data_IF_643833785091
#
_entry.id   IF_643833785091
#
_cell.length_a   1.000
_cell.length_b   1.000
_cell.length_c   1.000
_cell.angle_alpha   90.00
_cell.angle_beta   90.00
_cell.angle_gamma   90.00
#
_symmetry.space_group_name_H-M   'P 1'
#
loop_
_entity.id
_entity.type
_entity.pdbx_description
1 polymer ?
#
# COMPACT_ATOMS: atom_id res chain seq x y z
N UNK A 1 -6.01 -17.37 -7.38
CA UNK A 1 -7.01 -17.93 -7.76
C UNK A 1 -8.15 -17.28 -8.00
N UNK A 2 -8.55 -16.63 -9.06
CA UNK A 2 -9.73 -15.36 -9.04
C UNK A 2 -10.77 -16.28 -8.67
N UNK A 3 -11.34 -15.74 -7.74
CA UNK A 3 -12.89 -16.18 -7.02
C UNK A 3 -13.82 -15.80 -7.94
N UNK A 4 -14.73 -17.12 -8.26
CA UNK A 4 -15.79 -17.46 -9.48
C UNK A 4 -17.39 -17.04 -8.34
N UNK A 5 -18.05 -15.85 -8.86
CA UNK A 5 -19.62 -15.83 -8.71
C UNK A 5 -19.81 -16.91 -8.73
N UNK A 6 -20.65 -17.24 -7.58
CA UNK A 6 -21.82 -18.32 -7.44
C UNK A 6 -23.08 -18.31 -8.27
N UNK A 7 -23.38 -17.04 -8.33
CA UNK A 7 -24.57 -16.68 -9.03
C UNK A 7 -24.44 -16.43 -10.57
N UNK A 8 -22.69 -16.05 -11.29
CA UNK A 8 -23.04 -15.76 -12.34
C UNK A 8 -21.81 -16.51 -13.11
N UNK A 9 -21.12 -17.21 -12.29
CA UNK A 9 -19.91 -18.07 -13.13
C UNK A 9 -19.06 -17.19 -13.68
N UNK A 10 -19.12 -16.01 -13.38
CA UNK A 10 -17.69 -14.78 -13.71
C UNK A 10 -16.95 -14.88 -12.70
N UNK A 11 -15.42 -14.71 -13.25
CA UNK A 11 -14.64 -14.20 -12.06
C UNK A 11 -14.67 -12.67 -11.89
N UNK A 12 -14.44 -12.75 -10.53
CA UNK A 12 -14.32 -11.21 -9.44
C UNK A 12 -13.31 -11.28 -8.61
N UNK A 13 -12.70 -10.06 -8.30
CA UNK A 13 -11.60 -9.97 -7.10
C UNK A 13 -12.24 -8.32 -6.91
N UNK A 14 -11.72 -8.73 -5.25
CA UNK A 14 -12.14 -8.12 -3.87
C UNK A 14 -10.87 -7.16 -3.61
N UNK A 15 -10.63 -5.91 -4.19
CA UNK A 15 -9.43 -5.24 -4.78
C UNK A 15 -9.22 -3.81 -3.53
N UNK A 16 -8.15 -3.35 -3.11
CA UNK A 16 -7.95 -2.40 -2.14
C UNK A 16 -6.31 -1.83 -2.85
N UNK A 17 -5.81 -0.30 -2.63
CA UNK A 17 -5.19 0.15 -3.00
C UNK A 17 -3.99 0.25 -1.72
N UNK A 18 -3.07 -0.10 -1.41
CA UNK A 18 -2.01 -0.02 -0.35
C UNK A 18 -1.20 0.90 -0.93
N UNK A 19 -0.31 1.86 -0.04
CA UNK A 19 0.89 2.40 -0.60
C UNK A 19 1.74 2.74 0.55
N UNK A 20 2.65 3.37 0.08
CA UNK A 20 4.05 3.45 1.53
C UNK A 20 4.39 3.91 0.90
N UNK A 21 5.46 5.40 1.66
CA UNK A 21 6.84 5.70 1.29
C UNK A 21 8.08 4.64 1.51
N UNK A 22 8.85 5.27 0.82
CA UNK A 22 10.11 3.73 0.49
C UNK A 22 10.75 3.86 1.89
N UNK A 23 10.94 2.84 2.90
CA UNK A 23 11.65 2.57 4.09
C UNK A 23 10.55 3.24 5.24
N UNK A 24 8.93 3.32 5.24
CA UNK A 24 8.21 3.81 5.82
C UNK A 24 6.88 2.80 6.02
N UNK A 25 7.42 1.66 5.41
CA UNK A 25 6.14 0.61 5.21
C UNK A 25 5.25 0.18 6.66
N UNK A 26 5.98 0.77 8.37
CA UNK A 26 4.55 0.67 9.02
C UNK A 26 3.75 1.40 8.33
N UNK A 27 3.59 2.76 8.03
CA UNK A 27 3.24 3.78 8.00
C UNK A 27 2.36 3.73 6.59
N UNK A 28 1.56 2.60 6.12
CA UNK A 28 1.14 1.78 4.56
C UNK A 28 -0.64 2.65 5.36
N UNK A 29 -0.83 3.34 3.97
CA UNK A 29 -2.10 3.87 3.87
C UNK A 29 -2.94 2.91 3.23
N UNK A 30 -3.56 2.27 3.33
CA UNK A 30 -4.97 1.64 2.14
C UNK A 30 -6.36 2.26 1.94
N UNK A 31 -6.89 1.91 1.46
CA UNK A 31 -8.44 2.77 0.58
C UNK A 31 -9.56 1.48 1.17
N UNK A 32 -10.65 1.45 0.68
CA UNK A 32 -11.68 0.62 1.17
C UNK A 32 -11.46 -0.29 -0.02
N UNK A 33 -12.02 -1.42 0.41
CA UNK A 33 -12.41 -2.90 -1.00
C UNK A 33 -13.54 -2.17 -1.34
N UNK A 34 -13.23 -2.50 -3.00
CA UNK A 34 -13.90 -2.49 -3.84
C UNK A 34 -14.23 -3.83 -4.22
N UNK A 35 -15.22 -4.34 -4.17
CA UNK A 35 -16.10 -5.61 -4.16
C UNK A 35 -16.73 -6.30 -5.52
N UNK A 36 -16.10 -6.52 -5.96
CA UNK A 36 -16.58 -7.72 -6.85
C UNK A 36 -15.83 -6.85 -8.00
N UNK A 37 -15.09 -6.86 -8.15
CA UNK A 37 -13.91 -6.26 -9.56
C UNK A 37 -14.19 -7.51 -10.53
N UNK A 38 -15.07 -7.38 -11.60
CA UNK A 38 -15.50 -8.11 -12.35
C UNK A 38 -14.64 -8.01 -13.83
N UNK A 39 -14.18 -7.24 -14.22
CA UNK A 39 -12.92 -6.96 -15.21
C UNK A 39 -12.19 -6.38 -15.12
N UNK A 40 -11.44 -6.68 -13.74
CA UNK A 40 -10.35 -5.93 -13.48
C UNK A 40 -10.02 -4.16 -13.16
N UNK A 41 -11.13 -3.82 -13.38
CA UNK A 41 -11.70 -2.38 -13.19
C UNK A 41 -12.13 -1.94 -11.96
N UNK A 42 -10.88 -0.69 -10.94
CA UNK A 42 -11.34 -0.21 -9.71
C UNK A 42 -11.66 1.01 -9.79
N UNK A 43 -12.64 1.62 -9.02
CA UNK A 43 -12.71 2.83 -8.97
C UNK A 43 -12.68 3.43 -7.15
N UNK A 44 -11.43 4.11 -7.40
CA UNK A 44 -10.99 4.71 -5.44
C UNK A 44 -11.67 6.15 -6.18
N UNK A 45 -12.02 7.07 -4.91
CA UNK A 45 -12.01 8.11 -4.59
C UNK A 45 -11.36 8.81 -3.41
N UNK A 46 -10.45 7.90 -3.36
CA UNK A 46 -9.55 8.47 -2.36
C UNK A 46 -8.15 9.22 -2.09
N UNK A 47 -8.19 9.78 -0.96
CA UNK A 47 -6.40 10.64 -1.11
C UNK A 47 -5.85 10.24 0.40
N UNK A 48 -4.75 9.48 -0.37
CA UNK A 48 -3.73 9.11 0.98
C UNK A 48 -2.77 10.31 0.85
N UNK A 49 -2.63 10.84 2.29
CA UNK A 49 -1.51 12.08 2.80
C UNK A 49 -0.58 11.54 3.61
N UNK A 50 1.13 11.58 3.12
CA UNK A 50 2.10 11.41 3.62
C UNK A 50 2.85 12.38 4.59
N UNK A 51 2.84 12.52 5.88
CA UNK A 51 3.86 13.32 6.30
C UNK A 51 5.28 13.30 6.34
N UNK A 52 6.43 13.85 5.76
CA UNK A 52 7.73 13.30 5.75
C UNK A 52 8.60 14.81 5.84
N UNK A 53 9.57 14.85 6.17
CA UNK A 53 11.12 15.77 6.42
C UNK A 53 11.63 15.52 4.99
N UNK A 54 11.69 16.59 4.25
CA UNK A 54 12.82 16.63 2.63
C UNK A 54 13.84 17.54 2.96
N UNK A 55 15.30 16.74 2.69
CA UNK A 55 16.24 17.03 2.47
C UNK A 55 16.63 17.71 1.47
N UNK A 56 16.61 18.75 0.88
CA UNK A 56 16.62 19.44 -0.56
C UNK A 56 17.82 19.13 -0.95
N UNK A 57 18.97 19.29 -0.01
CA UNK A 57 20.76 19.20 -0.54
C UNK A 57 20.94 17.91 -1.37
N UNK A 58 20.17 16.56 -0.37
CA UNK A 58 20.70 15.60 -0.87
C UNK A 58 19.14 14.63 -1.21
N UNK A 59 18.26 15.94 -1.89
CA UNK A 59 16.93 14.92 -2.34
C UNK A 59 16.35 14.12 -1.52
N UNK A 60 16.18 14.21 -0.71
CA UNK A 60 15.81 12.92 0.29
C UNK A 60 15.07 13.00 0.94
N UNK A 61 14.44 12.19 1.35
CA UNK A 61 13.58 12.20 2.90
C UNK A 61 14.24 11.78 4.07
N UNK A 62 14.36 12.18 5.30
CA UNK A 62 14.81 12.27 6.57
C UNK A 62 13.69 12.02 7.65
N UNK A 63 13.97 10.85 8.39
CA UNK A 63 13.03 10.68 9.14
C UNK A 63 14.06 9.98 10.07
N UNK A 64 13.23 9.67 11.56
CA UNK A 64 13.93 9.93 12.67
C UNK A 64 12.70 8.09 13.24
N UNK A 65 13.72 7.14 13.46
CA UNK A 65 13.32 5.75 14.00
C UNK A 65 13.75 5.89 15.29
N UNK A 66 12.92 5.89 16.46
CA UNK A 66 13.45 5.51 17.41
C UNK A 66 13.03 3.77 18.16
N UNK A 67 14.37 3.04 18.35
CA UNK A 67 14.59 1.83 18.44
C UNK A 67 14.45 1.84 20.01
N UNK A 68 13.34 0.57 20.74
CA UNK A 68 13.48 0.18 21.92
C UNK A 68 13.15 1.34 22.99
N UNK A 69 12.90 0.93 23.98
CA UNK A 69 12.89 1.51 25.22
C UNK A 69 13.64 2.93 25.65
N UNK A 70 14.82 2.66 25.05
CA UNK A 70 15.85 3.13 25.13
C UNK A 70 16.05 4.75 24.07
N UNK A 71 16.12 5.72 24.28
CA UNK A 71 15.76 6.88 23.44
C UNK A 71 16.36 7.08 22.68
N UNK A 72 17.60 6.02 21.97
CA UNK A 72 18.13 6.13 20.79
C UNK A 72 17.49 6.49 19.37
N UNK A 73 17.77 7.38 18.89
CA UNK A 73 16.32 7.66 17.45
C UNK A 73 17.88 8.02 16.51
N UNK A 74 17.80 6.96 15.47
CA UNK A 74 18.55 6.91 14.61
C UNK A 74 17.59 7.94 13.24
N UNK A 75 18.38 8.70 12.85
CA UNK A 75 18.28 9.73 11.59
C UNK A 75 18.21 9.01 10.31
N UNK A 76 17.38 8.26 9.27
CA UNK A 76 17.49 7.86 8.16
C UNK A 76 17.05 8.37 7.41
N UNK A 77 17.56 8.45 6.40
CA UNK A 77 17.90 8.97 4.97
C UNK A 77 17.17 8.23 3.37
N UNK A 78 15.87 8.12 2.76
CA UNK A 78 15.28 7.45 2.14
C UNK A 78 15.30 8.04 0.66
N UNK A 79 15.67 7.28 -0.39
CA UNK A 79 14.90 8.37 -1.64
C UNK A 79 13.18 8.21 -1.54
N UNK A 80 12.59 9.49 -2.34
CA UNK A 80 11.37 10.26 -2.23
C UNK A 80 10.55 9.32 -2.97
N UNK A 81 10.40 7.88 -2.71
CA UNK A 81 9.49 7.22 -3.49
C UNK A 81 8.45 6.81 -3.07
N UNK A 82 7.25 7.04 -3.23
CA UNK A 82 5.71 5.99 -3.06
C UNK A 82 5.73 4.54 -3.78
N UNK A 83 5.54 4.07 -3.15
CA UNK A 83 5.44 2.46 -3.17
C UNK A 83 3.83 2.30 -3.23
N UNK A 84 3.12 1.77 -4.66
CA UNK A 84 1.96 1.76 -4.94
C UNK A 84 1.42 -0.32 -4.97
N UNK A 85 0.90 -0.91 -4.07
CA UNK A 85 0.60 -1.71 -4.71
C UNK A 85 -1.32 -2.15 -4.26
N UNK A 86 -0.90 -3.36 -5.19
CA UNK A 86 -2.99 -3.73 -5.47
C UNK A 86 -2.69 -5.01 -5.51
N UNK A 87 -4.04 -5.50 -3.94
CA UNK A 87 -4.26 -6.54 -3.46
C UNK A 87 -5.74 -6.97 -3.49
N UNK A 88 -5.67 -8.12 -4.04
CA UNK A 88 -6.78 -8.87 -3.88
C UNK A 88 -7.15 -9.50 -2.14
N UNK A 89 -8.31 -9.66 -1.76
CA UNK A 89 -8.95 -9.55 -0.43
C UNK A 89 -9.59 -10.80 -0.65
N UNK A 90 -9.24 -11.91 -1.16
CA UNK A 90 -9.54 -13.08 -0.98
C UNK A 90 -10.28 -13.45 0.05
N UNK A 91 -11.29 -14.20 0.36
CA UNK A 91 -11.39 -14.42 1.77
C UNK A 91 -11.46 -16.11 2.25
N UNK A 92 -11.01 -16.84 1.23
CA UNK A 92 -10.38 -18.15 1.12
C UNK A 92 -9.17 -18.33 1.30
N UNK A 93 -8.54 -17.80 0.05
CA UNK A 93 -6.49 -17.91 0.16
C UNK A 93 -5.99 -16.77 0.96
N UNK A 94 -4.55 -17.12 0.98
CA UNK A 94 -3.86 -15.72 1.82
C UNK A 94 -3.64 -14.96 0.60
N UNK A 95 -4.22 -13.58 1.13
CA UNK A 95 -3.88 -12.30 -0.07
C UNK A 95 -2.98 -12.15 -0.62
N UNK A 96 -2.46 -12.33 -2.15
CA UNK A 96 -2.05 -12.11 -3.02
C UNK A 96 -1.78 -10.76 -3.48
N UNK A 97 -0.71 -10.13 -3.28
CA UNK A 97 -0.33 -8.96 -3.96
C UNK A 97 -0.42 -9.18 -5.53
N UNK A 98 -1.47 -8.71 -5.78
CA UNK A 98 -1.81 -8.60 -7.55
C UNK A 98 -0.66 -7.67 -8.60
N UNK A 99 -0.22 -6.52 -7.75
CA UNK A 99 0.94 -5.78 -8.32
C UNK A 99 1.99 -4.72 -7.78
N UNK A 100 2.87 -4.71 -7.95
CA UNK A 100 3.82 -3.42 -7.74
C UNK A 100 3.92 -2.24 -8.69
N UNK A 101 3.70 -1.06 -8.88
CA UNK A 101 4.32 0.14 -8.60
C UNK A 101 5.59 0.50 -8.52
N UNK A 102 6.88 1.11 -9.31
CA UNK A 102 8.00 1.75 -8.15
C UNK A 102 8.52 2.88 -8.40
#
# INVERSE_FOLDING_TARGET
MQETSVVTGESMSDIFVKAFLQGRIQESQKTDIHYRSMDGEGQFNWRMVFSFDYLEAEQVIVHKETKGLWKDSRELKVPPRLVLQIWDDDKFSRDDQLGKEV
#
